data_IF_268566233313
#
_entry.id   IF_268566233313
#
_cell.length_a   1.000
_cell.length_b   1.000
_cell.length_c   1.000
_cell.angle_alpha   90.00
_cell.angle_beta   90.00
_cell.angle_gamma   90.00
#
_symmetry.space_group_name_H-M   'P 1'
#
loop_
_entity.id
_entity.type
_entity.pdbx_description
1 polymer ?
#
# COMPACT_ATOMS: atom_id res chain seq x y z
N UNK A 1 -22.45 10.85 90.56
CA UNK A 1 -23.03 10.92 89.00
C UNK A 1 -22.41 11.52 88.30
N UNK A 2 -21.33 10.90 87.11
CA UNK A 2 -20.84 11.76 86.27
C UNK A 2 -21.43 11.95 85.07
N UNK A 3 -21.21 13.45 84.44
CA UNK A 3 -21.38 13.68 83.07
C UNK A 3 -21.04 13.97 81.78
N UNK A 4 -21.63 12.84 80.75
CA UNK A 4 -21.11 12.79 79.31
C UNK A 4 -20.85 13.92 78.50
N UNK A 5 -19.37 13.91 78.06
CA UNK A 5 -19.02 14.72 77.17
C UNK A 5 -19.27 14.01 75.63
N UNK A 6 -19.95 15.15 74.74
CA UNK A 6 -20.21 15.01 73.10
C UNK A 6 -18.80 15.43 72.91
N UNK A 7 -18.57 14.78 71.87
CA UNK A 7 -17.51 15.00 70.79
C UNK A 7 -17.95 15.89 69.32
N UNK A 8 -17.61 17.06 69.59
CA UNK A 8 -18.11 17.57 68.32
C UNK A 8 -17.06 17.15 67.26
N UNK A 9 -17.43 16.72 65.40
CA UNK A 9 -16.56 16.82 64.37
C UNK A 9 -16.50 18.02 63.71
N UNK A 10 -15.25 18.50 63.65
CA UNK A 10 -14.86 19.35 62.79
C UNK A 10 -14.51 19.37 61.48
N UNK A 11 -15.44 19.99 60.65
CA UNK A 11 -15.42 19.81 59.03
C UNK A 11 -13.84 20.83 58.33
N UNK A 12 -13.45 19.54 57.94
CA UNK A 12 -11.71 20.27 57.35
C UNK A 12 -12.43 21.65 55.94
N UNK A 13 -12.03 22.65 56.88
CA UNK A 13 -12.08 23.81 55.12
C UNK A 13 -10.88 23.60 54.69
N UNK A 14 -11.04 23.69 53.37
CA UNK A 14 -9.72 23.63 52.43
C UNK A 14 -9.45 24.71 51.97
N UNK A 15 -8.28 25.24 51.82
CA UNK A 15 -7.92 26.67 51.68
C UNK A 15 -7.63 26.94 49.92
N UNK A 16 -8.33 28.03 49.53
CA UNK A 16 -8.65 28.22 48.09
C UNK A 16 -7.18 28.04 47.34
N UNK A 17 -6.55 28.55 48.25
CA UNK A 17 -4.75 27.72 46.92
C UNK A 17 -4.70 26.45 47.03
N UNK A 18 -5.12 26.06 48.17
CA UNK A 18 -4.92 24.38 47.26
C UNK A 18 -6.53 23.81 46.93
N UNK A 19 -7.46 24.25 46.39
CA UNK A 19 -8.66 24.56 45.56
C UNK A 19 -7.80 24.53 44.43
N UNK A 20 -7.26 25.70 44.12
CA UNK A 20 -6.75 26.15 42.90
C UNK A 20 -5.48 25.41 42.42
N UNK A 21 -4.59 24.93 43.34
CA UNK A 21 -3.61 23.81 43.15
C UNK A 21 -4.46 22.12 42.36
N UNK A 22 -5.57 22.19 42.75
CA UNK A 22 -5.90 20.62 42.66
C UNK A 22 -6.99 20.76 41.73
N UNK A 23 -7.45 21.78 40.80
CA UNK A 23 -7.94 22.69 39.58
C UNK A 23 -6.85 22.43 38.91
N UNK A 24 -6.00 23.21 38.86
CA UNK A 24 -4.69 23.37 38.04
C UNK A 24 -4.03 21.86 37.47
N UNK A 25 -4.30 20.81 38.17
CA UNK A 25 -4.02 19.46 38.50
C UNK A 25 -4.80 18.61 37.65
N UNK A 26 -5.96 18.93 38.21
CA UNK A 26 -7.19 18.36 36.91
C UNK A 26 -6.94 18.50 35.72
N UNK A 27 -6.51 19.69 35.06
CA UNK A 27 -6.58 20.63 33.86
C UNK A 27 -5.52 20.08 33.28
N UNK A 28 -4.21 19.46 33.96
CA UNK A 28 -3.06 19.09 33.72
C UNK A 28 -3.44 17.59 33.23
N UNK A 29 -3.75 16.80 34.14
CA UNK A 29 -4.10 15.42 34.01
C UNK A 29 -5.09 15.48 32.86
N UNK A 30 -6.11 16.22 32.96
CA UNK A 30 -7.68 16.09 31.64
C UNK A 30 -6.86 16.32 30.31
N UNK A 31 -6.13 17.57 30.25
CA UNK A 31 -5.31 17.56 29.13
C UNK A 31 -4.26 16.37 28.26
N UNK A 32 -3.68 16.15 29.51
CA UNK A 32 -2.76 14.87 28.93
C UNK A 32 -3.60 13.76 28.50
N UNK A 33 -4.73 13.15 29.41
CA UNK A 33 -5.51 12.05 29.17
C UNK A 33 -6.71 12.15 27.42
N UNK A 34 -6.61 13.94 27.15
CA UNK A 34 -8.08 13.81 26.11
C UNK A 34 -6.84 14.04 24.80
N UNK A 35 -5.16 14.10 25.27
CA UNK A 35 -4.45 13.60 23.67
C UNK A 35 -3.81 12.39 23.92
N UNK A 36 -4.48 11.22 24.68
CA UNK A 36 -4.18 10.17 24.67
C UNK A 36 -5.49 9.26 24.18
N UNK A 37 -6.24 10.11 23.36
CA UNK A 37 -7.76 9.13 22.86
C UNK A 37 -7.82 9.48 21.80
N UNK A 38 -7.35 10.38 20.91
CA UNK A 38 -7.16 10.16 19.63
C UNK A 38 -6.05 9.51 19.20
N UNK A 39 -5.68 8.55 18.91
CA UNK A 39 -4.83 7.65 18.23
C UNK A 39 -5.14 7.53 16.86
N UNK A 40 -4.19 8.50 16.48
CA UNK A 40 -5.08 8.60 14.81
C UNK A 40 -3.96 7.50 14.17
N UNK A 41 -5.08 6.23 13.40
CA UNK A 41 -4.47 5.08 12.84
C UNK A 41 -3.13 5.34 12.92
N UNK A 42 -2.32 4.08 13.11
CA UNK A 42 -0.93 4.15 13.22
C UNK A 42 -0.08 3.68 12.15
N UNK A 43 0.79 4.57 12.02
CA UNK A 43 1.58 4.53 10.96
C UNK A 43 1.74 3.47 10.24
N UNK A 44 1.87 2.49 10.99
CA UNK A 44 1.95 0.85 10.72
C UNK A 44 0.87 0.31 9.75
N UNK A 45 -0.27 1.07 9.92
CA UNK A 45 -1.84 0.66 8.84
C UNK A 45 -1.55 1.44 7.81
N UNK A 46 -0.63 2.73 7.60
CA UNK A 46 -0.57 3.71 6.56
C UNK A 46 0.28 2.95 5.56
N UNK A 47 1.46 2.13 6.11
CA UNK A 47 2.83 1.33 5.46
C UNK A 47 2.25 0.02 4.86
N UNK A 48 0.94 -0.10 4.34
CA UNK A 48 1.05 -1.33 3.02
C UNK A 48 1.52 -0.67 1.44
N UNK A 49 2.61 -0.97 1.59
CA UNK A 49 3.20 -0.73 0.04
C UNK A 49 2.66 -0.17 -0.37
N UNK A 50 2.74 0.92 -1.29
CA UNK A 50 2.43 1.55 -2.20
C UNK A 50 1.78 0.26 -3.29
N UNK A 51 0.84 0.48 -4.26
CA UNK A 51 0.42 -0.33 -5.52
C UNK A 51 -0.02 0.87 -6.53
N UNK A 52 0.66 1.07 -6.97
CA UNK A 52 1.46 1.81 -8.36
C UNK A 52 0.42 1.40 -9.55
N UNK A 53 -0.22 2.71 -9.94
CA UNK A 53 -0.73 2.65 -10.66
C UNK A 53 -0.38 3.66 -12.65
N UNK A 54 -0.64 3.24 -13.23
CA UNK A 54 0.07 3.53 -14.45
C UNK A 54 -1.03 3.23 -15.88
N UNK A 55 -1.05 4.54 -16.53
CA UNK A 55 -1.29 4.42 -18.21
C UNK A 55 -0.20 3.92 -18.92
N UNK A 56 -0.22 2.87 -20.19
CA UNK A 56 1.18 2.78 -20.97
C UNK A 56 0.60 3.97 -22.33
N UNK A 57 1.37 4.48 -22.24
CA UNK A 57 1.59 5.65 -23.24
C UNK A 57 1.62 5.23 -24.80
N UNK A 58 1.17 6.01 -25.63
CA UNK A 58 1.19 5.48 -27.20
C UNK A 58 2.33 5.58 -27.43
N UNK A 59 3.21 6.89 -26.38
CA UNK A 59 4.95 6.40 -26.93
C UNK A 59 5.81 5.48 -26.28
N UNK A 60 5.66 5.36 -25.04
CA UNK A 60 6.23 4.41 -24.56
C UNK A 60 5.82 2.89 -24.74
N UNK A 61 4.76 2.43 -25.19
CA UNK A 61 4.20 1.44 -25.61
C UNK A 61 5.23 -0.17 -24.49
N UNK A 62 5.13 0.60 -23.87
CA UNK A 62 5.36 -0.87 -22.30
C UNK A 62 5.03 -2.25 -22.86
N UNK A 63 3.49 -2.35 -22.53
CA UNK A 63 2.94 -3.93 -23.45
C UNK A 63 3.65 -4.43 -24.38
N UNK A 64 3.73 -3.82 -25.39
CA UNK A 64 4.50 -4.32 -26.84
C UNK A 64 5.91 -4.29 -26.77
N UNK A 65 6.65 -4.14 -25.96
CA UNK A 65 8.25 -4.21 -25.72
C UNK A 65 8.67 -5.92 -26.10
N UNK A 66 9.61 -5.65 -27.02
CA UNK A 66 9.66 -7.52 -27.03
C UNK A 66 10.15 -8.06 -26.27
N UNK A 67 10.44 -7.74 -24.95
CA UNK A 67 10.76 -8.78 -23.46
C UNK A 67 9.21 -9.30 -23.04
N UNK A 68 8.38 -8.13 -22.85
CA UNK A 68 7.07 -8.33 -22.60
C UNK A 68 5.78 -9.04 -23.32
N UNK A 69 5.36 -8.56 -24.31
CA UNK A 69 4.91 -8.85 -25.59
C UNK A 69 3.73 -9.29 -25.17
N UNK A 70 2.79 -8.57 -24.04
CA UNK A 70 1.36 -8.68 -23.94
C UNK A 70 0.34 -9.03 -24.93
N UNK A 71 0.65 -10.75 -25.34
CA UNK A 71 -0.33 -11.13 -26.17
C UNK A 71 -1.99 -11.14 -25.93
N UNK A 72 -2.61 -11.26 -24.56
CA UNK A 72 -3.16 -11.32 -23.83
C UNK A 72 -3.34 -10.84 -22.71
N UNK A 73 -4.30 -10.20 -21.69
CA UNK A 73 -4.53 -9.86 -20.55
C UNK A 73 -5.20 -10.24 -19.48
N UNK A 74 -4.94 -10.32 -18.01
CA UNK A 74 -3.66 -9.98 -17.65
C UNK A 74 -2.81 -10.42 -17.96
N UNK A 75 -1.34 -9.72 -18.41
CA UNK A 75 -0.12 -10.52 -18.41
C UNK A 75 0.49 -9.97 -17.21
N UNK A 76 0.95 -10.92 -16.33
CA UNK A 76 2.25 -10.86 -15.21
C UNK A 76 3.73 -11.26 -15.39
N UNK A 77 4.51 -10.35 -15.20
CA UNK A 77 5.66 -10.36 -15.37
C UNK A 77 6.46 -10.30 -14.08
N UNK A 78 7.06 -10.85 -13.50
CA UNK A 78 7.86 -10.92 -12.35
C UNK A 78 9.23 -10.65 -12.21
N UNK A 79 9.93 -9.35 -12.17
CA UNK A 79 11.56 -9.20 -12.17
C UNK A 79 12.17 -9.47 -10.28
N UNK A 80 13.25 -10.18 -10.90
CA UNK A 80 14.35 -10.21 -9.53
C UNK A 80 14.90 -8.67 -9.44
N UNK A 81 15.62 -9.10 -8.08
CA UNK A 81 16.27 -7.84 -7.52
C UNK A 81 17.56 -6.95 -8.27
N UNK A 82 17.58 -7.81 -9.41
CA UNK A 82 18.87 -7.87 -10.23
C UNK A 82 17.94 -6.87 -11.57
N UNK A 83 16.69 -7.27 -11.71
CA UNK A 83 16.70 -6.79 -12.90
C UNK A 83 15.91 -7.53 -14.05
N UNK A 84 16.44 -8.63 -13.65
CA UNK A 84 15.82 -10.03 -14.60
C UNK A 84 14.43 -10.00 -14.46
N UNK A 85 13.95 -10.32 -15.74
CA UNK A 85 12.79 -11.23 -15.65
C UNK A 85 12.91 -12.73 -15.26
N UNK A 86 12.25 -13.05 -14.28
CA UNK A 86 12.18 -14.51 -13.86
C UNK A 86 10.60 -15.22 -14.23
N UNK A 87 9.42 -14.78 -14.76
CA UNK A 87 8.63 -14.87 -14.83
C UNK A 87 7.54 -14.30 -15.76
N UNK A 88 7.08 -14.73 -17.00
CA UNK A 88 6.18 -14.15 -17.93
C UNK A 88 4.80 -14.81 -18.37
N UNK A 89 3.85 -14.41 -17.70
CA UNK A 89 2.34 -15.36 -18.24
C UNK A 89 1.10 -14.62 -18.08
N UNK A 90 0.46 -15.43 -19.34
CA UNK A 90 -0.84 -14.37 -19.32
C UNK A 90 -2.17 -15.37 -18.39
N UNK A 91 -2.61 -14.81 -18.11
CA UNK A 91 -4.02 -15.05 -16.86
C UNK A 91 -4.01 -15.02 -15.65
N UNK A 92 -4.71 -15.45 -14.83
CA UNK A 92 -5.16 -15.34 -13.40
C UNK A 92 -3.49 -16.05 -12.47
N UNK A 93 -3.29 -15.56 -11.57
CA UNK A 93 -2.52 -16.15 -11.01
C UNK A 93 -3.03 -15.82 -9.33
N UNK A 94 -2.75 -17.03 -8.37
CA UNK A 94 -3.31 -16.72 -7.08
C UNK A 94 -2.38 -16.32 -6.31
N UNK A 95 -2.58 -15.67 -5.36
CA UNK A 95 -1.61 -15.46 -4.14
C UNK A 95 -0.53 -16.12 -3.67
N UNK A 96 -1.08 -17.51 -3.96
CA UNK A 96 0.45 -18.74 -3.50
C UNK A 96 1.59 -19.05 -4.52
N UNK A 97 0.85 -18.46 -5.70
CA UNK A 97 2.18 -18.76 -6.88
C UNK A 97 2.52 -17.20 -6.71
N UNK A 98 2.35 -15.98 -6.96
CA UNK A 98 2.99 -15.18 -6.43
C UNK A 98 3.58 -15.21 -5.37
N UNK A 99 3.27 -15.27 -4.43
CA UNK A 99 4.26 -14.88 -3.01
C UNK A 99 5.65 -16.24 -3.29
N UNK A 100 5.25 -17.22 -4.18
CA UNK A 100 6.86 -18.44 -4.64
C UNK A 100 7.46 -17.38 -5.71
N UNK A 101 7.05 -17.12 -6.81
CA UNK A 101 7.33 -16.59 -7.65
C UNK A 101 8.32 -14.95 -6.64
N UNK A 102 7.74 -14.04 -5.97
CA UNK A 102 8.45 -13.08 -5.41
C UNK A 102 9.76 -13.72 -4.55
N UNK A 103 9.56 -14.86 -3.36
CA UNK A 103 10.78 -15.39 -3.01
C UNK A 103 11.57 -16.11 -4.05
N UNK A 104 11.19 -16.82 -5.00
CA UNK A 104 12.43 -16.85 -5.84
C UNK A 104 13.04 -15.68 -6.67
N UNK A 105 12.09 -14.59 -6.58
CA UNK A 105 13.28 -13.07 -7.61
C UNK A 105 13.97 -12.62 -6.13
N UNK A 106 13.29 -12.60 -4.78
CA UNK A 106 14.69 -12.19 -3.77
C UNK A 106 15.94 -13.08 -3.77
N UNK A 107 15.64 -14.39 -3.89
CA UNK A 107 16.90 -15.32 -3.71
C UNK A 107 17.41 -15.94 -4.95
N UNK A 108 17.18 -15.32 -6.46
CA UNK A 108 17.34 -15.89 -7.18
C UNK A 108 17.58 -17.26 -7.70
N UNK A 109 16.83 -18.01 -7.21
CA UNK A 109 16.84 -19.10 -7.79
C UNK A 109 15.63 -19.60 -8.85
N UNK A 110 15.24 -18.58 -9.14
CA UNK A 110 14.16 -18.83 -10.99
C UNK A 110 15.48 -18.64 -11.65
N UNK A 111 15.35 -19.10 -13.30
CA UNK A 111 15.80 -18.61 -14.05
C UNK A 111 15.63 -17.82 -14.95
N UNK A 112 16.38 -16.77 -15.59
CA UNK A 112 16.41 -15.84 -16.05
C UNK A 112 16.00 -15.83 -17.27
N UNK A 113 15.05 -15.17 -17.90
CA UNK A 113 14.24 -14.76 -19.19
C UNK A 113 15.05 -13.58 -19.61
N UNK A 114 16.05 -13.12 -19.27
CA UNK A 114 16.50 -12.16 -19.77
C UNK A 114 16.20 -10.57 -19.17
N UNK A 115 17.08 -9.84 -19.19
CA UNK A 115 16.67 -8.62 -18.58
C UNK A 115 15.93 -7.51 -18.80
N UNK A 116 15.00 -7.28 -17.67
CA UNK A 116 13.83 -6.17 -18.23
C UNK A 116 13.72 -5.00 -18.89
N UNK A 117 13.56 -4.48 -19.92
CA UNK A 117 13.61 -4.01 -20.55
C UNK A 117 13.21 -2.34 -19.85
N UNK A 118 14.25 -1.28 -19.81
CA UNK A 118 13.94 0.02 -18.95
C UNK A 118 12.64 0.86 -19.59
N UNK A 119 12.08 1.56 -18.95
CA UNK A 119 10.97 2.26 -18.97
C UNK A 119 10.69 3.07 -18.08
N UNK A 120 10.00 4.53 -18.64
CA UNK A 120 9.41 5.60 -17.77
C UNK A 120 7.90 6.01 -17.70
N UNK A 121 6.93 5.86 -16.94
CA UNK A 121 5.72 5.89 -17.14
C UNK A 121 5.15 7.39 -15.53
N UNK A 122 3.97 7.97 -15.80
CA UNK A 122 3.47 8.71 -14.96
C UNK A 122 2.80 7.52 -14.06
N UNK A 123 2.94 7.76 -12.54
CA UNK A 123 1.89 6.99 -12.04
C UNK A 123 0.52 7.71 -11.70
N UNK A 124 -0.25 7.12 -11.28
CA UNK A 124 -1.68 8.16 -10.60
C UNK A 124 -1.58 8.91 -9.23
N UNK A 125 -0.60 9.04 -8.69
CA UNK A 125 -0.43 9.26 -7.40
C UNK A 125 1.07 10.98 -8.25
N UNK A 126 0.73 10.94 -9.35
CA UNK A 126 1.90 11.70 -9.74
C UNK A 126 3.35 11.55 -10.24
N UNK A 127 3.52 10.49 -9.41
CA UNK A 127 5.09 10.24 -9.58
C UNK A 127 5.44 9.82 -10.63
N UNK A 128 6.97 9.61 -10.72
CA UNK A 128 7.47 8.85 -12.32
C UNK A 128 7.95 7.78 -11.35
N UNK A 129 7.51 6.66 -12.34
CA UNK A 129 8.18 5.50 -12.41
C UNK A 129 9.30 5.39 -13.17
N UNK A 130 10.46 4.89 -12.88
CA UNK A 130 11.24 4.44 -13.69
C UNK A 130 12.03 3.19 -13.72
N UNK A 131 11.71 2.03 -14.42
CA UNK A 131 12.29 0.54 -14.00
C UNK A 131 13.59 0.62 -13.54
N UNK A 132 14.99 0.98 -13.60
CA UNK A 132 16.02 1.19 -13.98
C UNK A 132 15.81 1.71 -12.15
N UNK A 133 15.26 2.13 -11.51
CA UNK A 133 15.48 3.40 -10.47
C UNK A 133 15.31 2.57 -9.44
N UNK A 134 14.49 1.03 -9.21
CA UNK A 134 14.53 -0.15 -8.19
C UNK A 134 14.87 -1.02 -8.18
N UNK A 135 15.90 -0.99 -9.19
CA UNK A 135 16.72 -2.33 -8.79
C UNK A 135 17.08 -2.63 -7.35
N UNK A 136 17.05 -3.94 -6.97
CA UNK A 136 17.23 -4.51 -5.15
C UNK A 136 16.09 -4.47 -5.21
N UNK A 137 14.68 -4.16 -5.35
CA UNK A 137 13.17 -4.97 -4.88
C UNK A 137 12.81 -5.72 -6.07
N UNK A 138 11.78 -6.43 -5.49
CA UNK A 138 11.20 -7.42 -6.63
C UNK A 138 10.07 -6.95 -7.39
N UNK A 139 9.85 -6.72 -8.17
CA UNK A 139 8.78 -6.14 -8.99
C UNK A 139 7.77 -6.90 -9.76
N UNK A 140 6.83 -6.71 -9.68
CA UNK A 140 5.36 -7.02 -10.21
C UNK A 140 4.84 -5.85 -11.69
N UNK A 141 5.03 -6.21 -12.73
CA UNK A 141 4.43 -5.75 -13.74
C UNK A 141 3.15 -6.35 -13.89
N UNK A 142 2.01 -6.04 -13.71
CA UNK A 142 0.23 -6.09 -14.18
C UNK A 142 0.24 -5.66 -15.38
N UNK A 143 0.05 -6.22 -16.53
CA UNK A 143 -0.94 -5.41 -17.74
C UNK A 143 -1.81 -6.19 -17.33
N UNK A 144 -2.87 -4.74 -18.17
CA UNK A 144 -4.49 -5.14 -17.66
C UNK A 144 -4.98 -4.20 -18.62
N UNK A 145 -6.21 -4.18 -18.28
CA UNK A 145 -7.50 -3.63 -18.82
C UNK A 145 -8.46 -3.09 -17.97
N UNK A 146 -9.52 -2.24 -18.21
CA UNK A 146 -10.84 -2.00 -17.80
C UNK A 146 -11.59 -3.36 -17.48
N UNK A 147 -12.14 -3.35 -18.92
CA UNK A 147 -12.77 -4.29 -19.94
C UNK A 147 -12.32 -5.68 -19.91
N UNK A 148 -11.32 -6.28 -19.06
CA UNK A 148 -11.08 -7.51 -19.06
C UNK A 148 -11.68 -8.32 -17.75
N UNK A 149 -12.61 -9.12 -18.11
CA UNK A 149 -13.05 -10.15 -16.96
C UNK A 149 -11.50 -10.74 -16.18
N UNK A 150 -10.93 -11.13 -16.66
CA UNK A 150 -10.21 -12.26 -15.93
C UNK A 150 -8.91 -10.64 -14.94
N UNK A 151 -8.88 -9.79 -15.73
CA UNK A 151 -8.31 -9.19 -15.12
C UNK A 151 -8.75 -8.17 -13.39
N UNK A 152 -10.16 -8.04 -13.66
CA UNK A 152 -10.71 -7.84 -12.30
C UNK A 152 -10.57 -9.28 -10.91
N UNK A 153 -10.18 -10.26 -11.57
CA UNK A 153 -10.28 -11.75 -11.01
C UNK A 153 -8.73 -11.29 -10.14
N UNK A 154 -7.38 -10.83 -10.72
CA UNK A 154 -6.74 -10.83 -10.87
C UNK A 154 -6.29 -10.09 -9.32
N UNK A 155 -7.00 -8.59 -9.83
CA UNK A 155 -6.85 -7.68 -8.61
C UNK A 155 -7.02 -8.28 -7.18
N UNK A 156 -7.99 -8.98 -6.54
CA UNK A 156 -8.07 -9.33 -5.33
C UNK A 156 -6.43 -10.21 -4.91
N UNK A 157 -6.56 -11.30 -5.43
CA UNK A 157 -4.72 -11.74 -5.82
C UNK A 157 -3.76 -10.90 -5.34
N UNK A 158 -3.91 -9.83 -6.16
CA UNK A 158 -2.27 -8.71 -6.20
C UNK A 158 -2.75 -7.96 -4.69
N UNK A 159 -3.79 -7.66 -4.36
CA UNK A 159 -4.37 -7.40 -3.03
C UNK A 159 -3.87 -8.18 -1.89
N UNK A 160 -4.29 -9.51 -1.78
CA UNK A 160 -3.46 -10.38 -0.46
C UNK A 160 -2.63 -10.07 -0.49
N UNK A 161 -1.20 -10.49 -1.60
CA UNK A 161 0.26 -10.18 -1.78
C UNK A 161 0.66 -9.24 -1.39
N UNK A 162 -0.20 -7.74 -1.66
CA UNK A 162 0.20 -6.61 -0.98
C UNK A 162 0.53 -6.54 0.52
N UNK A 163 -0.81 -6.76 1.07
CA UNK A 163 -1.22 -7.29 2.38
C UNK A 163 -0.19 -7.68 3.35
N UNK A 164 0.49 -9.31 2.42
CA UNK A 164 1.19 -10.33 3.11
C UNK A 164 2.72 -9.29 2.97
N UNK A 165 2.90 -8.64 1.82
CA UNK A 165 4.54 -8.33 1.36
C UNK A 165 4.83 -7.16 1.72
N UNK A 166 3.69 -6.34 1.77
CA UNK A 166 3.65 -4.55 2.08
C UNK A 166 5.21 -4.06 0.84
N UNK A 167 5.82 -3.18 1.38
CA UNK A 167 6.92 -2.69 0.66
C UNK A 167 8.19 -3.75 0.13
N UNK A 168 8.17 -4.85 0.69
CA UNK A 168 8.89 -5.92 0.00
C UNK A 168 8.92 -6.34 -1.76
N UNK A 169 7.91 -5.90 -1.69
CA UNK A 169 7.24 -6.42 -3.41
C UNK A 169 6.66 -4.17 -3.64
N UNK A 170 7.47 -4.71 -5.11
CA UNK A 170 6.58 -3.19 -5.69
C UNK A 170 5.63 -3.87 -6.97
N UNK A 171 4.06 -3.40 -6.86
CA UNK A 171 2.93 -4.00 -7.70
C UNK A 171 2.73 -2.58 -8.63
N UNK A 172 2.79 -2.67 -9.86
CA UNK A 172 2.98 -1.63 -10.59
C UNK A 172 1.98 -2.41 -12.07
N UNK A 173 0.73 -1.97 -11.71
CA UNK A 173 -1.11 -2.48 -12.56
C UNK A 173 -0.62 -1.24 -13.58
N UNK A 174 -0.35 -1.69 -14.73
CA UNK A 174 -0.32 -1.10 -16.30
C UNK A 174 -1.52 -0.93 -17.06
N UNK A 175 -2.15 0.15 -17.33
CA UNK A 175 -3.21 -0.35 -18.50
C UNK A 175 -2.75 -0.31 -19.87
N UNK A 176 -3.26 -0.86 -20.42
CA UNK A 176 -2.40 -1.44 -21.91
C UNK A 176 -3.72 -0.60 -23.18
N UNK A 177 -4.52 -0.84 -22.90
CA UNK A 177 -6.07 -0.20 -23.62
C UNK A 177 -5.86 1.48 -23.78
N UNK A 178 -4.98 1.97 -23.21
CA UNK A 178 -4.75 3.31 -23.07
C UNK A 178 -3.37 3.90 -23.96
N UNK A 179 -3.09 2.96 -24.47
CA UNK A 179 -1.92 3.46 -25.19
C UNK A 179 -2.67 3.21 -26.81
N UNK A 180 -3.89 2.60 -26.89
CA UNK A 180 -4.57 3.25 -28.20
C UNK A 180 -6.09 4.12 -28.07
N UNK A 181 -5.67 4.89 -26.82
CA UNK A 181 -7.00 5.91 -26.72
C UNK A 181 -8.40 5.36 -26.37
N UNK A 182 -8.01 3.97 -25.80
CA UNK A 182 -9.12 3.11 -25.50
C UNK A 182 -10.06 3.55 -23.66
N UNK A 183 -8.64 3.65 -23.25
CA UNK A 183 -9.28 3.65 -21.87
C UNK A 183 -8.47 5.00 -21.21
N UNK A 184 -9.20 5.79 -20.01
CA UNK A 184 -8.31 6.95 -19.48
C UNK A 184 -8.29 6.63 -17.82
N UNK A 185 -7.45 7.37 -17.13
CA UNK A 185 -7.33 7.19 -15.80
C UNK A 185 -8.55 7.25 -15.31
N UNK A 186 -9.32 8.01 -15.26
CA UNK A 186 -10.81 7.88 -14.56
C UNK A 186 -11.86 6.56 -15.41
N UNK A 187 -11.33 5.97 -16.03
CA UNK A 187 -11.90 4.36 -16.44
C UNK A 187 -11.37 3.57 -15.33
N UNK A 188 -9.80 3.75 -15.21
CA UNK A 188 -9.41 2.42 -14.06
C UNK A 188 -9.20 2.57 -12.89
N UNK A 189 -9.67 4.35 -12.39
CA UNK A 189 -10.09 4.95 -10.77
C UNK A 189 -11.39 3.96 -10.93
N UNK A 190 -12.29 4.42 -11.76
CA UNK A 190 -13.55 3.85 -10.97
C UNK A 190 -13.82 2.43 -11.33
N UNK A 191 -13.11 1.92 -12.11
CA UNK A 191 -12.77 0.21 -11.85
C UNK A 191 -12.44 0.01 -11.03
N UNK A 192 -11.15 0.24 -10.15
CA UNK A 192 -10.26 -0.55 -9.35
C UNK A 192 -9.74 0.53 -8.23
N UNK A 193 -10.98 1.86 -8.22
CA UNK A 193 -10.52 2.81 -7.13
C UNK A 193 -10.29 1.94 -5.71
N UNK A 194 -10.61 1.11 -5.33
CA UNK A 194 -10.29 0.38 -4.22
C UNK A 194 -8.91 0.36 -3.57
N UNK A 195 -8.28 -0.24 -4.86
CA UNK A 195 -7.10 -0.27 -4.81
C UNK A 195 -6.20 0.29 -4.86
N UNK A 196 -6.84 1.95 -5.77
CA UNK A 196 -5.55 3.47 -6.00
C UNK A 196 -5.53 3.96 -4.70
N UNK A 197 -4.79 3.88 -3.36
CA UNK A 197 -4.90 4.78 -2.61
C UNK A 197 -4.26 6.20 -2.90
N UNK A 198 -5.24 7.41 -2.57
CA UNK A 198 -5.14 8.73 -3.03
C UNK A 198 -3.66 9.66 -1.81
#
# INVERSE_FOLDING_TARGET
MTRKRSKRHGKKRINLTNMLILIAIAIVIGGIAFALIQKPPSEEEQQSGKWLFALDTSTARVGDKQQYRTGYIPTLVVIDVNGNIIHKEAGVHTESELISLIEQAENGSAPSLGTAPDFTLKTFDGETFTLSEYRGKVIILDFMAVRCPPCHQQMPELHKVKLDKGDDVIILSIDVDAAYGYETEQDVRKAFGEYIKE
#
